data_IF_002218805884
#
_entry.id   IF_002218805884
#
_cell.length_a   1.000
_cell.length_b   1.000
_cell.length_c   1.000
_cell.angle_alpha   90.00
_cell.angle_beta   90.00
_cell.angle_gamma   90.00
#
_symmetry.space_group_name_H-M   'P 1'
#
loop_
_entity.id
_entity.type
_entity.pdbx_description
1 polymer ?
#
# COMPACT_ATOMS: atom_id res chain seq x y z
N UNK A 1 -38.01 5.29 11.95
CA UNK A 1 -37.10 6.69 12.28
C UNK A 1 -36.10 7.27 11.79
N UNK A 2 -36.16 8.55 11.16
CA UNK A 2 -35.81 9.24 10.38
C UNK A 2 -33.80 9.21 9.97
N UNK A 3 -33.27 8.77 9.63
CA UNK A 3 -32.34 8.58 9.60
C UNK A 3 -31.73 9.80 9.14
N UNK A 4 -31.64 11.21 9.55
CA UNK A 4 -30.93 11.93 9.81
C UNK A 4 -29.85 12.36 9.11
N UNK A 5 -29.93 12.19 7.47
CA UNK A 5 -28.33 12.55 6.61
C UNK A 5 -27.29 13.83 7.42
N UNK A 6 -26.02 13.42 8.09
CA UNK A 6 -25.53 14.31 8.66
C UNK A 6 -25.47 15.43 8.13
N UNK A 7 -25.51 16.60 8.38
CA UNK A 7 -25.79 17.64 8.29
C UNK A 7 -24.32 18.45 7.92
N UNK A 8 -24.04 18.49 6.69
CA UNK A 8 -22.51 19.18 6.80
C UNK A 8 -22.05 18.49 5.27
N UNK A 9 -21.10 19.64 4.78
CA UNK A 9 -20.89 19.56 3.57
C UNK A 9 -19.64 18.58 3.40
N UNK A 10 -19.57 17.16 2.28
CA UNK A 10 -18.77 16.08 2.60
C UNK A 10 -17.78 16.08 2.42
N UNK A 11 -16.79 15.36 2.95
CA UNK A 11 -15.41 15.23 2.67
C UNK A 11 -15.12 14.25 1.55
N UNK A 12 -13.76 14.59 1.02
CA UNK A 12 -13.56 13.93 0.45
C UNK A 12 -12.04 12.99 -0.02
N UNK A 13 -12.20 11.79 0.14
CA UNK A 13 -10.71 11.25 0.49
C UNK A 13 -10.72 10.87 -0.99
N UNK A 14 -9.39 11.13 -1.88
CA UNK A 14 -8.54 10.85 -2.61
C UNK A 14 -7.30 10.08 -2.74
N UNK A 15 -7.13 9.11 -3.28
CA UNK A 15 -6.01 8.46 -3.13
C UNK A 15 -5.93 7.28 -4.26
N UNK A 16 -4.56 6.44 -4.47
CA UNK A 16 -4.98 5.47 -5.41
C UNK A 16 -5.47 4.03 -5.00
N UNK A 17 -6.44 4.33 -4.15
CA UNK A 17 -7.49 3.21 -3.96
C UNK A 17 -8.34 2.98 -4.62
N UNK A 18 -8.27 3.54 -6.29
CA UNK A 18 -8.47 3.17 -7.17
C UNK A 18 -8.33 1.85 -7.91
N UNK A 19 -7.69 1.00 -7.91
CA UNK A 19 -6.96 -0.06 -8.56
C UNK A 19 -6.85 -1.06 -7.27
N UNK A 20 -7.01 -2.36 -7.32
CA UNK A 20 -6.94 -3.40 -6.92
C UNK A 20 -5.22 -3.93 -6.09
N UNK A 21 -4.55 -2.71 -4.94
CA UNK A 21 -4.06 -2.66 -4.09
C UNK A 21 -4.23 -2.78 -2.62
N UNK A 22 -4.02 -4.04 -2.28
CA UNK A 22 -4.81 -4.33 -0.78
C UNK A 22 -4.47 -3.37 0.08
N UNK A 23 -3.22 -2.85 0.35
CA UNK A 23 -2.85 -2.06 1.07
C UNK A 23 -3.51 -0.45 0.71
N UNK A 24 -3.51 0.19 -0.75
CA UNK A 24 -4.21 1.63 -0.64
C UNK A 24 -5.30 1.47 -0.55
N UNK A 25 -6.08 0.29 -0.84
CA UNK A 25 -7.41 -0.28 -0.37
C UNK A 25 -8.03 0.09 1.10
N UNK A 26 -7.04 -0.48 2.18
CA UNK A 26 -7.13 -0.58 3.63
C UNK A 26 -7.35 0.69 4.61
N UNK A 27 -6.48 2.22 3.23
CA UNK A 27 -6.48 3.40 4.04
C UNK A 27 -7.96 3.80 3.89
N UNK A 28 -8.42 4.31 2.81
CA UNK A 28 -10.25 4.90 3.20
C UNK A 28 -10.98 4.08 4.06
N UNK A 29 -10.96 2.84 4.43
CA UNK A 29 -11.81 1.72 5.41
C UNK A 29 -11.41 2.54 6.73
N UNK A 30 -10.21 3.01 7.07
CA UNK A 30 -9.63 3.36 8.13
C UNK A 30 -9.92 4.68 8.38
N UNK A 31 -9.78 5.59 7.44
CA UNK A 31 -9.59 7.04 7.41
C UNK A 31 -11.59 7.05 7.76
N UNK A 32 -12.76 6.07 7.31
CA UNK A 32 -13.79 6.03 6.98
C UNK A 32 -14.45 6.00 8.76
N UNK A 33 -13.35 5.15 9.94
CA UNK A 33 -13.36 4.87 11.23
C UNK A 33 -12.84 6.13 11.86
N UNK A 34 -11.92 6.51 11.74
CA UNK A 34 -11.46 7.83 11.95
C UNK A 34 -11.93 9.32 11.69
N UNK A 35 -12.92 9.36 10.79
CA UNK A 35 -13.83 10.59 10.67
C UNK A 35 -15.34 9.88 10.54
N UNK A 36 -15.38 9.38 11.75
CA UNK A 36 -16.63 8.45 11.51
C UNK A 36 -18.00 9.87 12.06
N UNK A 37 -19.06 9.91 11.63
CA UNK A 37 -20.18 10.64 11.45
C UNK A 37 -20.18 11.95 10.13
N UNK A 38 -19.20 12.05 9.93
CA UNK A 38 -18.79 13.10 8.49
C UNK A 38 -19.13 11.98 7.35
N UNK A 39 -19.99 12.19 5.94
CA UNK A 39 -20.28 12.26 5.17
C UNK A 39 -19.09 12.27 4.20
N UNK A 40 -18.55 11.07 4.05
CA UNK A 40 -17.43 10.54 3.44
C UNK A 40 -17.77 10.16 1.55
N UNK A 41 -17.28 10.89 1.16
CA UNK A 41 -16.92 10.54 -0.73
C UNK A 41 -15.49 10.27 -1.04
N UNK A 42 -15.38 9.01 -1.95
CA UNK A 42 -14.09 8.26 -2.20
C UNK A 42 -14.01 8.65 -3.59
N UNK A 43 -12.95 9.35 -3.61
CA UNK A 43 -11.86 9.52 -4.89
C UNK A 43 -11.27 8.97 -5.59
N UNK A 44 -10.69 8.67 -6.55
CA UNK A 44 -9.83 8.61 -7.20
C UNK A 44 -9.80 9.08 -9.09
N UNK A 45 -8.82 8.71 -9.53
CA UNK A 45 -8.42 8.90 -11.17
C UNK A 45 -9.41 8.55 -12.17
N UNK A 46 -10.09 6.97 -11.68
CA UNK A 46 -10.93 6.25 -12.48
C UNK A 46 -12.37 5.72 -11.69
N UNK A 47 -13.06 5.87 -12.26
CA UNK A 47 -14.35 5.69 -11.73
C UNK A 47 -14.05 3.97 -11.79
N UNK A 48 -14.66 3.05 -10.15
CA UNK A 48 -14.47 1.49 -9.86
C UNK A 48 -15.73 1.08 -8.84
N UNK A 49 -15.98 0.43 -9.27
CA UNK A 49 -16.58 -0.98 -8.08
C UNK A 49 -15.66 -1.53 -7.74
N UNK A 50 -14.72 -1.64 -6.46
CA UNK A 50 -14.20 -2.55 -5.86
C UNK A 50 -14.57 -2.93 -4.37
N UNK A 51 -16.04 -3.16 -4.15
CA UNK A 51 -16.31 -3.74 -2.91
C UNK A 51 -16.53 -5.04 -3.19
N UNK A 52 -16.23 -5.97 -4.44
CA UNK A 52 -16.27 -7.36 -4.48
C UNK A 52 -14.81 -7.92 -3.84
N UNK A 53 -14.08 -6.67 -3.78
CA UNK A 53 -12.56 -6.85 -3.19
C UNK A 53 -12.23 -6.69 -1.77
N UNK A 54 -13.74 -6.31 -1.18
CA UNK A 54 -13.79 -5.37 0.30
C UNK A 54 -13.60 -3.95 0.15
N UNK A 55 -13.15 -3.50 -0.96
CA UNK A 55 -12.99 -1.86 -1.30
C UNK A 55 -13.69 -0.93 -1.39
N UNK A 56 -13.98 -0.23 -1.99
CA UNK A 56 -15.46 1.08 -2.07
C UNK A 56 -15.60 0.87 -3.63
N UNK A 57 -16.75 2.13 -3.66
CA UNK A 57 -17.26 2.77 -5.25
C UNK A 57 -16.33 3.64 -4.90
N UNK A 58 -15.92 3.90 -5.86
CA UNK A 58 -14.53 5.24 -5.97
C UNK A 58 -15.46 6.00 -7.35
N UNK A 59 -15.39 6.99 -7.26
CA UNK A 59 -15.83 8.16 -7.89
C UNK A 59 -14.45 8.62 -8.67
N UNK A 60 -14.52 9.50 -10.15
CA UNK A 60 -13.33 10.10 -10.36
C UNK A 60 -13.25 11.59 -9.73
N UNK A 61 -12.28 12.20 -9.25
CA UNK A 61 -12.26 13.15 -8.58
C UNK A 61 -12.55 14.50 -9.28
N UNK A 62 -12.41 14.38 -10.88
CA UNK A 62 -13.20 15.87 -11.79
C UNK A 62 -14.85 15.63 -11.65
N UNK A 63 -15.20 14.50 -11.19
CA UNK A 63 -16.95 14.27 -11.64
C UNK A 63 -16.79 14.85 -10.22
N UNK A 64 -16.69 14.34 -9.11
CA UNK A 64 -16.50 14.81 -7.32
C UNK A 64 -16.78 16.44 -7.50
N UNK A 65 -15.69 17.09 -8.15
CA UNK A 65 -15.46 18.61 -8.09
C UNK A 65 -16.37 19.22 -9.24
N UNK A 66 -17.30 18.36 -10.16
CA UNK A 66 -18.04 18.94 -10.95
C UNK A 66 -19.44 18.77 -10.44
N UNK A 67 -19.07 18.23 -9.30
CA UNK A 67 -21.17 18.08 -8.94
C UNK A 67 -21.32 19.36 -8.44
N UNK A 68 -22.88 19.40 -8.65
CA UNK A 68 -23.49 20.90 -7.83
C UNK A 68 -24.00 20.45 -6.42
N UNK A 69 -23.58 21.61 -5.77
CA UNK A 69 -23.78 21.21 -4.24
C UNK A 69 -23.07 21.87 -3.29
N UNK A 70 -23.00 21.52 -2.19
CA UNK A 70 -21.65 22.75 -1.36
C UNK A 70 -20.31 22.18 -1.30
N UNK A 71 -19.10 22.51 -1.38
CA UNK A 71 -17.92 22.69 -1.89
C UNK A 71 -17.62 21.73 -0.66
N UNK A 72 -16.72 20.40 -0.63
CA UNK A 72 -16.49 19.85 0.10
C UNK A 72 -15.30 20.63 1.33
N UNK A 73 -15.47 20.19 2.30
CA UNK A 73 -14.88 21.18 3.75
C UNK A 73 -13.29 20.89 3.65
N UNK A 74 -13.03 19.13 3.46
CA UNK A 74 -12.10 18.87 3.18
C UNK A 74 -11.93 18.24 1.86
N UNK A 75 -10.73 18.65 1.31
CA UNK A 75 -9.90 16.88 0.43
C UNK A 75 -8.81 16.56 0.64
N UNK A 76 -8.97 15.24 1.23
CA UNK A 76 -7.37 14.64 2.10
C UNK A 76 -6.94 13.56 1.15
N UNK A 77 -6.05 13.71 1.03
CA UNK A 77 -5.18 12.94 0.09
C UNK A 77 -5.02 11.42 1.06
N UNK A 78 -4.96 10.28 0.95
CA UNK A 78 -5.46 9.08 1.43
C UNK A 78 -4.12 8.08 1.52
N UNK A 79 -2.73 8.74 2.53
CA UNK A 79 -1.59 7.79 2.32
C UNK A 79 -0.66 7.50 0.85
N UNK A 80 -0.58 6.57 0.59
CA UNK A 80 0.07 5.51 -0.34
C UNK A 80 1.47 6.08 -1.14
N UNK A 81 2.39 5.61 -1.66
CA UNK A 81 3.60 6.38 -2.60
C UNK A 81 2.67 7.21 -3.61
N UNK A 82 2.16 8.28 -3.35
CA UNK A 82 1.93 9.31 -4.59
C UNK A 82 2.48 10.16 -5.32
N UNK A 83 3.50 10.60 -4.30
CA UNK A 83 3.89 11.78 -4.62
C UNK A 83 5.08 11.13 -5.76
N UNK A 84 5.29 10.13 -6.39
CA UNK A 84 6.45 9.91 -7.57
C UNK A 84 5.85 8.63 -8.63
N UNK A 85 4.47 9.21 -8.61
CA UNK A 85 3.45 8.58 -9.35
C UNK A 85 3.73 9.22 -10.59
N UNK A 86 3.64 8.90 -11.46
CA UNK A 86 3.73 9.59 -12.76
C UNK A 86 2.39 9.55 -13.81
N UNK A 87 1.56 10.20 -14.66
CA UNK A 87 0.68 9.68 -15.20
C UNK A 87 0.42 8.53 -15.96
N UNK A 88 2.09 8.48 -16.26
CA UNK A 88 2.01 6.99 -17.18
C UNK A 88 1.97 5.78 -16.51
N UNK A 89 2.13 5.74 -15.38
CA UNK A 89 2.27 4.81 -14.22
C UNK A 89 0.94 4.77 -13.78
N UNK A 90 0.24 5.76 -13.10
CA UNK A 90 -1.29 5.65 -12.70
C UNK A 90 -1.82 5.20 -13.82
N UNK A 91 -2.06 5.45 -15.02
CA UNK A 91 -2.56 5.36 -15.93
C UNK A 91 -2.57 3.32 -16.59
N UNK A 92 -1.64 2.95 -16.63
CA UNK A 92 -1.73 1.81 -16.80
C UNK A 92 -1.60 1.07 -15.65
N UNK A 93 -1.70 1.31 -14.43
CA UNK A 93 -1.94 0.23 -12.98
C UNK A 93 -3.77 0.72 -13.09
N UNK A 94 -4.58 1.55 -14.15
CA UNK A 94 -6.03 1.42 -14.06
C UNK A 94 -6.28 0.77 -14.86
N UNK A 95 -5.71 0.42 -15.70
CA UNK A 95 -6.17 -0.53 -16.97
C UNK A 95 -6.24 -2.12 -16.65
N UNK A 96 -7.17 -3.69 -17.20
CA UNK A 96 -6.73 -4.40 -16.86
C UNK A 96 -5.32 -4.45 -17.52
N UNK A 97 -4.92 -5.92 -17.03
CA UNK A 97 -3.80 -6.71 -17.32
C UNK A 97 -3.40 -6.91 -18.86
N UNK A 98 -4.07 -7.47 -19.28
CA UNK A 98 -3.87 -7.32 -21.06
C UNK A 98 -3.66 -6.08 -21.99
N UNK A 99 -4.54 -5.03 -21.64
CA UNK A 99 -4.56 -4.00 -22.56
C UNK A 99 -2.99 -3.32 -21.51
N UNK A 100 -2.84 -3.33 -20.33
CA UNK A 100 -1.82 -3.00 -19.74
C UNK A 100 0.07 -3.19 -20.25
N UNK A 101 -0.10 -4.38 -20.43
CA UNK A 101 0.86 -5.04 -20.61
C UNK A 101 1.07 -4.50 -22.24
N UNK A 102 -0.17 -4.89 -23.35
CA UNK A 102 0.38 -4.02 -24.61
C UNK A 102 0.46 -2.40 -24.49
N UNK A 103 -0.25 -2.04 -23.91
CA UNK A 103 0.57 -0.58 -24.02
C UNK A 103 2.33 -0.29 -23.37
N UNK A 104 2.25 -0.82 -22.15
CA UNK A 104 3.67 -0.91 -21.57
C UNK A 104 4.28 -1.46 -22.74
N UNK A 105 4.55 -2.53 -23.31
CA UNK A 105 5.53 -3.09 -24.70
C UNK A 105 5.13 -1.94 -25.58
N UNK A 106 3.88 -1.13 -26.29
CA UNK A 106 4.32 -0.22 -27.42
C UNK A 106 4.71 1.17 -27.00
N UNK A 107 4.86 1.27 -25.58
CA UNK A 107 5.13 2.73 -24.99
C UNK A 107 6.18 3.15 -24.38
N UNK A 108 6.93 1.75 -24.06
CA UNK A 108 7.73 1.87 -22.75
C UNK A 108 8.76 2.92 -23.22
N UNK A 109 9.18 2.82 -24.43
CA UNK A 109 10.77 3.54 -25.01
C UNK A 109 10.61 5.26 -24.88
N UNK A 110 9.06 6.02 -25.31
CA UNK A 110 8.57 7.03 -26.23
C UNK A 110 8.29 7.63 -25.26
N UNK A 111 9.16 8.90 -24.05
CA UNK A 111 8.52 9.86 -23.37
C UNK A 111 7.64 10.38 -23.73
N UNK A 112 7.63 11.13 -24.92
CA UNK A 112 6.17 11.79 -25.27
C UNK A 112 4.91 10.80 -25.74
N UNK A 113 5.10 10.08 -26.42
CA UNK A 113 4.00 9.24 -26.43
C UNK A 113 3.11 8.59 -25.33
N UNK A 114 4.04 8.29 -24.53
CA UNK A 114 3.93 7.98 -22.59
C UNK A 114 3.25 9.34 -22.28
N UNK A 115 3.46 10.47 -22.53
CA UNK A 115 2.45 11.25 -22.05
C UNK A 115 1.06 11.70 -22.83
N UNK A 116 1.39 11.98 -23.91
CA UNK A 116 -0.21 12.23 -24.63
C UNK A 116 -1.33 11.21 -24.81
N UNK A 117 -0.32 9.44 -24.31
CA UNK A 117 -1.27 8.42 -24.12
C UNK A 117 -2.01 8.35 -22.50
N UNK A 118 -1.23 8.57 -21.61
CA UNK A 118 -1.43 9.26 -20.43
C UNK A 118 -2.70 9.67 -19.86
N UNK A 119 -2.08 11.02 -20.64
CA UNK A 119 -3.79 12.50 -20.93
C UNK A 119 -4.47 12.11 -21.21
N UNK A 120 -4.57 11.10 -22.34
CA UNK A 120 -5.79 10.73 -23.35
C UNK A 120 -6.58 9.77 -22.25
N UNK A 121 -5.76 8.82 -21.14
CA UNK A 121 -6.31 7.64 -20.38
C UNK A 121 -7.28 8.56 -19.23
N UNK A 122 -6.64 9.35 -18.68
CA UNK A 122 -6.94 10.00 -17.07
C UNK A 122 -7.68 11.16 -17.48
N UNK A 123 -7.47 12.04 -18.55
CA UNK A 123 -8.49 13.17 -18.92
C UNK A 123 -7.74 14.08 -18.20
N UNK A 124 -6.30 14.30 -18.05
CA UNK A 124 -5.44 15.12 -17.29
C UNK A 124 -4.19 15.75 -17.75
N UNK A 125 -3.58 16.81 -18.03
CA UNK A 125 -2.03 16.96 -18.87
C UNK A 125 -1.10 17.12 -17.35
N UNK A 126 -1.80 17.03 -15.66
CA UNK A 126 -1.22 16.61 -14.77
C UNK A 126 -0.08 15.48 -14.94
N UNK A 127 1.61 16.03 -13.93
CA UNK A 127 2.59 14.99 -14.23
C UNK A 127 2.22 13.90 -12.86
N UNK A 128 1.98 14.44 -12.10
CA UNK A 128 1.67 13.36 -11.00
C UNK A 128 0.18 13.57 -10.29
N UNK A 129 -1.00 12.99 -11.18
CA UNK A 129 -2.49 12.83 -11.16
C UNK A 129 -2.65 12.42 -9.82
N UNK A 130 -2.08 11.85 -8.75
CA UNK A 130 -2.74 11.38 -7.46
C UNK A 130 -2.27 12.42 -6.44
N UNK A 131 -2.22 13.78 -6.73
CA UNK A 131 -1.50 14.84 -6.23
C UNK A 131 -2.60 16.14 -7.01
N UNK A 132 -3.96 16.30 -6.38
CA UNK A 132 -4.88 17.51 -6.79
C UNK A 132 -4.64 18.36 -7.23
N UNK A 133 -4.70 19.37 -8.19
CA UNK A 133 -4.53 20.23 -8.43
C UNK A 133 -5.25 21.52 -7.10
N UNK A 134 -4.50 22.57 -6.96
CA UNK A 134 -5.51 23.03 -5.16
C UNK A 134 -6.94 23.74 -6.56
N UNK A 135 -6.71 24.46 -7.82
CA UNK A 135 -7.48 25.07 -8.49
C UNK A 135 -8.99 24.05 -8.99
N UNK A 136 -8.76 22.87 -9.03
CA UNK A 136 -10.45 21.52 -8.96
C UNK A 136 -10.90 22.23 -8.09
N UNK A 137 -10.90 22.52 -6.86
CA UNK A 137 -11.99 23.03 -5.61
C UNK A 137 -12.17 24.42 -5.53
N UNK A 138 -12.81 24.73 -5.10
CA UNK A 138 -12.89 26.12 -4.07
C UNK A 138 -12.12 26.54 -3.37
N UNK A 139 -11.42 27.76 -2.97
CA UNK A 139 -10.59 28.27 -2.16
C UNK A 139 -11.02 28.09 -0.96
N UNK A 140 -12.19 27.72 0.01
CA UNK A 140 -12.78 27.44 1.26
C UNK A 140 -12.46 25.59 1.18
N UNK A 141 -12.26 25.20 0.45
CA UNK A 141 -11.94 23.61 0.80
C UNK A 141 -10.37 23.23 0.84
N UNK A 142 -10.23 22.46 2.26
CA UNK A 142 -8.89 22.66 2.46
C UNK A 142 -8.46 20.99 2.34
N UNK A 143 -6.97 21.81 1.57
CA UNK A 143 -6.32 19.81 0.96
C UNK A 143 -5.03 19.90 1.90
N UNK A 144 -5.43 18.79 2.07
CA UNK A 144 -4.41 17.79 3.47
C UNK A 144 -4.21 16.62 2.65
N UNK A 145 -2.44 16.49 2.96
CA UNK A 145 -2.10 15.17 2.90
C UNK A 145 -1.63 14.40 3.85
N UNK A 146 -2.47 13.28 3.98
CA UNK A 146 -2.28 12.77 4.81
C UNK A 146 -1.31 11.18 5.22
N UNK A 147 -0.21 11.45 5.78
CA UNK A 147 0.59 10.08 5.44
C UNK A 147 1.21 9.74 4.46
N UNK A 148 1.53 10.48 3.48
CA UNK A 148 1.57 10.30 2.01
C UNK A 148 3.26 9.94 1.87
N UNK A 149 3.76 8.73 0.81
CA UNK A 149 5.38 8.32 0.39
C UNK A 149 5.84 9.38 -0.78
N UNK A 150 7.13 9.63 -0.33
CA UNK A 150 7.76 9.74 -2.17
C UNK A 150 9.24 9.57 -1.50
N UNK A 151 9.85 8.94 -1.51
CA UNK A 151 10.86 8.41 -0.95
C UNK A 151 12.19 8.57 -2.12
N UNK A 152 11.55 8.68 -2.99
CA UNK A 152 12.59 9.43 -4.32
C UNK A 152 11.81 10.48 -5.01
N UNK A 153 11.32 11.40 -4.44
CA UNK A 153 10.53 12.35 -5.39
C UNK A 153 11.91 13.43 -5.93
N UNK A 154 12.64 12.88 -5.11
CA UNK A 154 14.42 13.93 -5.59
C UNK A 154 14.68 13.08 -6.81
N UNK A 155 14.51 12.08 -7.32
CA UNK A 155 15.01 11.36 -8.41
C UNK A 155 13.92 11.44 -9.66
N UNK A 156 12.82 11.57 -9.38
CA UNK A 156 12.01 11.94 -10.59
C UNK A 156 11.87 13.21 -11.40
N UNK A 157 11.94 12.88 -12.83
CA UNK A 157 11.71 14.43 -13.27
C UNK A 157 11.78 15.58 -12.69
N UNK A 158 12.24 16.35 -13.55
CA UNK A 158 12.29 18.36 -12.68
C UNK A 158 10.73 18.55 -12.98
N UNK A 159 10.27 18.06 -13.85
CA UNK A 159 8.84 18.80 -13.96
C UNK A 159 7.30 18.08 -13.26
N UNK A 160 7.45 16.83 -12.96
CA UNK A 160 6.99 16.23 -12.04
C UNK A 160 7.38 16.25 -10.46
N UNK A 161 8.43 16.71 -10.00
CA UNK A 161 8.93 17.05 -9.17
C UNK A 161 8.07 18.87 -8.80
N UNK A 162 8.92 19.95 -9.83
CA UNK A 162 8.44 20.99 -9.45
C UNK A 162 6.83 20.87 -9.53
N UNK A 163 5.83 20.31 -9.92
CA UNK A 163 4.25 20.04 -9.93
C UNK A 163 3.85 19.63 -8.67
N UNK A 164 4.25 18.37 -8.00
CA UNK A 164 4.46 17.77 -6.73
C UNK A 164 4.63 18.84 -5.50
N UNK A 165 5.70 19.73 -5.82
CA UNK A 165 6.26 20.59 -4.60
C UNK A 165 5.22 22.02 -4.53
N UNK A 166 4.80 22.61 -5.71
CA UNK A 166 3.58 23.20 -5.97
C UNK A 166 2.63 22.90 -5.14
N UNK A 167 2.13 22.31 -5.80
CA UNK A 167 0.71 21.67 -4.92
C UNK A 167 0.37 21.44 -3.37
N UNK A 168 1.90 21.02 -3.15
CA UNK A 168 1.75 20.75 -1.48
C UNK A 168 2.50 21.83 -0.55
N UNK A 169 2.98 22.97 -1.34
CA UNK A 169 2.74 24.42 -0.78
C UNK A 169 1.88 25.02 -0.72
N UNK A 170 1.01 24.54 -1.48
CA UNK A 170 -0.49 24.73 -1.87
C UNK A 170 -1.11 24.11 -0.44
N UNK A 171 -1.05 23.45 0.29
CA UNK A 171 -1.68 22.32 1.21
C UNK A 171 -2.36 23.35 2.10
N UNK A 172 -3.18 23.04 2.92
CA UNK A 172 -3.45 23.41 4.53
C UNK A 172 -2.77 22.54 5.47
N UNK A 173 -2.21 21.45 4.76
CA UNK A 173 -1.51 20.15 5.66
C UNK A 173 -0.94 19.24 5.22
N UNK A 174 0.22 19.03 5.68
CA UNK A 174 1.01 17.73 4.95
C UNK A 174 1.36 16.90 5.81
N UNK A 175 1.34 15.56 5.72
CA UNK A 175 2.03 14.62 6.83
C UNK A 175 2.21 13.77 5.70
N UNK A 176 3.67 13.10 6.23
CA UNK A 176 4.55 12.07 5.57
C UNK A 176 4.75 10.62 6.84
N UNK A 177 4.75 9.62 5.66
CA UNK A 177 5.08 8.49 6.84
C UNK A 177 6.54 8.18 6.87
N UNK A 178 7.39 8.56 6.54
CA UNK A 178 8.81 8.43 6.45
C UNK A 178 9.88 9.10 6.93
N UNK A 179 10.85 9.36 7.85
CA UNK A 179 11.78 10.54 7.55
C UNK A 179 12.38 11.11 6.23
N UNK A 180 12.18 10.44 5.09
CA UNK A 180 13.54 10.88 3.64
C UNK A 180 12.29 11.64 3.31
N UNK A 181 11.17 10.88 3.14
CA UNK A 181 10.37 11.48 2.19
C UNK A 181 10.42 13.41 2.89
N UNK A 182 10.04 13.60 4.10
CA UNK A 182 9.86 14.76 5.04
C UNK A 182 11.48 15.34 4.64
N UNK A 183 12.41 14.85 5.07
CA UNK A 183 13.70 15.51 3.84
C UNK A 183 13.63 15.87 3.33
N UNK A 184 13.21 15.19 1.96
CA UNK A 184 12.96 15.63 0.72
C UNK A 184 12.01 16.84 0.70
N UNK A 185 11.17 16.75 1.38
CA UNK A 185 10.06 17.96 1.63
C UNK A 185 10.39 19.06 2.46
N UNK A 186 11.41 18.69 3.49
CA UNK A 186 12.16 19.82 4.04
C UNK A 186 13.29 20.99 3.43
N UNK A 187 13.93 20.06 2.64
CA UNK A 187 15.18 20.35 1.59
C UNK A 187 14.30 21.50 0.81
N UNK A 188 12.85 21.58 0.33
CA UNK A 188 12.12 22.15 -0.74
C UNK A 188 11.17 23.29 0.18
N UNK A 189 11.51 23.90 1.42
CA UNK A 189 10.72 24.56 2.07
C UNK A 189 9.60 24.16 2.80
N UNK A 190 9.36 23.21 2.04
CA UNK A 190 7.75 22.43 3.05
C UNK A 190 7.44 21.92 4.41
N UNK A 191 7.13 22.35 5.24
CA UNK A 191 7.15 21.95 6.43
C UNK A 191 5.69 19.97 6.28
N UNK A 192 6.07 19.34 6.74
CA UNK A 192 5.37 18.20 6.54
C UNK A 192 5.73 17.41 8.30
N UNK A 193 4.43 17.16 8.72
CA UNK A 193 4.39 16.45 9.91
C UNK A 193 4.61 14.47 9.71
N UNK A 194 5.51 14.27 10.68
CA UNK A 194 5.70 12.87 10.86
C UNK A 194 5.13 11.98 11.27
N UNK A 195 4.01 10.72 10.46
CA UNK A 195 2.93 10.29 10.96
C UNK A 195 2.95 9.00 10.29
N UNK A 196 3.19 7.96 11.01
CA UNK A 196 2.87 6.09 10.36
C UNK A 196 1.63 6.14 9.57
N UNK A 197 1.88 5.18 8.81
CA UNK A 197 1.04 4.81 7.44
C UNK A 197 -0.58 4.74 8.45
N UNK A 198 -1.99 5.16 7.66
CA UNK A 198 -2.59 4.62 8.48
C UNK A 198 -3.61 3.13 8.15
N UNK A 199 -2.80 2.55 7.65
CA UNK A 199 -3.01 0.78 7.75
C UNK A 199 -2.24 0.58 9.22
N UNK A 200 -1.69 0.76 9.61
CA UNK A 200 -1.39 0.84 11.47
C UNK A 200 -2.27 0.64 11.81
N UNK A 201 -3.37 1.11 11.97
CA UNK A 201 -4.54 0.87 12.91
C UNK A 201 -5.63 0.18 12.51
N UNK A 202 -5.16 -1.42 11.38
CA UNK A 202 -5.47 -1.97 10.66
C UNK A 202 -6.56 -3.39 11.74
N UNK A 203 -5.43 -3.28 12.46
CA UNK A 203 -5.64 -4.76 14.00
C UNK A 203 -6.66 -3.82 14.84
N UNK A 204 -6.66 -2.70 15.52
CA UNK A 204 -7.25 -1.77 16.51
C UNK A 204 -8.66 -1.55 15.93
N UNK A 205 -8.85 -1.18 14.53
CA UNK A 205 -9.92 -0.79 13.74
C UNK A 205 -11.07 -2.20 13.74
N UNK A 206 -10.27 -3.05 12.73
CA UNK A 206 -10.95 -4.41 11.97
C UNK A 206 -10.83 -5.66 12.96
N UNK A 207 -9.91 -5.55 13.57
CA UNK A 207 -8.78 -6.69 14.06
C UNK A 207 -10.05 -7.74 14.57
N UNK A 208 -11.22 -7.47 14.91
CA UNK A 208 -12.33 -8.43 15.08
C UNK A 208 -12.61 -9.14 13.49
N UNK A 209 -13.15 -8.15 12.80
CA UNK A 209 -13.23 -8.88 11.78
C UNK A 209 -12.47 -9.28 10.85
N UNK A 210 -11.40 -8.85 11.00
CA UNK A 210 -10.28 -9.89 10.51
C UNK A 210 -9.88 -11.63 11.26
N UNK A 211 -10.39 -11.64 12.72
CA UNK A 211 -10.22 -12.78 13.19
C UNK A 211 -11.31 -13.75 13.24
N UNK A 212 -12.72 -12.88 12.66
CA UNK A 212 -13.84 -13.81 11.99
C UNK A 212 -13.59 -14.09 10.63
N UNK A 213 -13.02 -13.47 9.78
CA UNK A 213 -12.46 -13.40 8.14
C UNK A 213 -11.89 -15.39 8.13
N UNK A 214 -10.99 -15.43 9.30
CA UNK A 214 -10.05 -15.90 9.35
C UNK A 214 -10.26 -17.72 9.77
N UNK A 215 -11.72 -17.92 10.14
CA UNK A 215 -12.38 -18.90 10.36
C UNK A 215 -13.44 -19.66 9.73
N UNK A 216 -13.42 -18.69 7.78
CA UNK A 216 -13.95 -18.91 6.52
C UNK A 216 -13.00 -19.11 5.40
N UNK A 217 -13.45 -20.09 4.72
CA UNK A 217 -13.10 -19.84 2.55
C UNK A 217 -11.64 -20.38 3.07
N UNK A 218 -10.77 -19.13 2.16
CA UNK A 218 -9.45 -19.76 2.12
C UNK A 218 -8.35 -19.57 2.99
N UNK A 219 -8.84 -18.67 4.01
CA UNK A 219 -7.82 -18.29 4.98
C UNK A 219 -7.71 -19.49 6.40
N UNK A 220 -9.26 -19.96 6.13
CA UNK A 220 -9.21 -21.35 7.28
C UNK A 220 -8.92 -22.47 6.65
N UNK A 221 -8.86 -22.48 5.20
CA UNK A 221 -7.68 -23.51 4.36
C UNK A 221 -6.17 -23.49 4.72
N UNK A 222 -5.78 -22.02 4.97
CA UNK A 222 -4.63 -22.19 5.42
C UNK A 222 -3.80 -22.36 6.61
N UNK A 223 -5.15 -21.83 7.44
CA UNK A 223 -4.74 -22.67 8.99
C UNK A 223 -4.62 -24.00 9.38
N UNK A 224 -5.78 -24.67 8.44
CA UNK A 224 -5.56 -26.26 8.61
C UNK A 224 -4.88 -26.99 7.60
N UNK A 225 -4.39 -26.56 6.76
CA UNK A 225 -3.06 -26.67 5.88
C UNK A 225 -1.99 -26.93 7.02
N UNK A 226 -1.62 -26.42 7.77
CA UNK A 226 -0.17 -25.95 8.46
C UNK A 226 -0.47 -26.10 10.13
N UNK A 227 -0.28 -26.94 10.67
CA UNK A 227 -0.18 -27.37 11.88
C UNK A 227 0.65 -26.70 13.06
N UNK A 228 1.92 -25.87 12.28
CA UNK A 228 3.00 -25.73 12.84
C UNK A 228 2.66 -24.01 12.75
N UNK A 229 1.55 -23.55 11.63
CA UNK A 229 1.57 -22.46 11.12
C UNK A 229 2.42 -22.30 9.86
N UNK A 230 2.12 -21.03 9.49
CA UNK A 230 2.84 -20.52 7.97
C UNK A 230 3.70 -19.13 7.88
N UNK A 231 4.51 -19.60 7.11
CA UNK A 231 4.85 -18.21 6.66
C UNK A 231 3.62 -17.51 5.32
N UNK A 232 3.50 -15.95 5.24
CA UNK A 232 2.73 -15.15 4.82
C UNK A 232 3.80 -14.86 3.55
N UNK A 233 3.96 -15.26 2.55
CA UNK A 233 5.09 -14.78 1.87
C UNK A 233 4.34 -13.92 0.21
N UNK A 234 4.65 -13.46 0.01
CA UNK A 234 3.97 -11.72 -1.05
C UNK A 234 5.39 -11.11 -1.71
N UNK A 235 5.46 -11.10 -3.20
CA UNK A 235 6.12 -10.77 -4.11
C UNK A 235 5.51 -9.53 -5.39
N UNK A 236 6.35 -8.68 -6.11
CA UNK A 236 5.62 -8.37 -7.28
C UNK A 236 6.33 -9.29 -8.65
N UNK A 237 5.46 -8.71 -9.78
CA UNK A 237 6.13 -9.48 -11.44
C UNK A 237 7.70 -9.13 -11.20
N UNK A 238 8.18 -8.22 -10.64
CA UNK A 238 9.62 -8.06 -10.58
C UNK A 238 10.42 -9.16 -10.64
N UNK A 239 10.45 -10.28 -9.71
CA UNK A 239 10.89 -11.06 -9.05
C UNK A 239 10.91 -12.28 -9.99
N UNK A 240 10.06 -12.01 -10.77
CA UNK A 240 10.21 -13.22 -12.28
C UNK A 240 11.12 -13.84 -13.13
N UNK A 241 12.46 -13.39 -12.66
CA UNK A 241 13.03 -13.70 -13.56
C UNK A 241 13.77 -15.42 -12.76
N UNK A 242 14.16 -16.57 -13.56
CA UNK A 242 14.87 -17.41 -13.33
C UNK A 242 15.61 -17.47 -11.86
N UNK A 243 16.56 -16.96 -11.83
CA UNK A 243 17.68 -16.72 -11.16
C UNK A 243 17.29 -16.26 -9.55
N UNK A 244 16.53 -14.97 -9.84
CA UNK A 244 15.53 -14.27 -8.60
C UNK A 244 14.48 -15.76 -7.65
N UNK A 245 13.51 -16.34 -8.61
CA UNK A 245 13.37 -17.42 -8.37
C UNK A 245 13.80 -18.80 -7.40
N UNK A 246 14.67 -19.36 -8.02
CA UNK A 246 15.65 -20.36 -7.77
C UNK A 246 16.01 -19.75 -6.20
N UNK A 247 16.87 -18.61 -6.23
CA UNK A 247 17.07 -17.98 -4.74
C UNK A 247 16.02 -18.07 -4.34
N UNK A 248 15.19 -17.37 -4.09
CA UNK A 248 13.94 -17.28 -3.57
C UNK A 248 13.58 -18.83 -2.71
N UNK A 249 13.19 -19.91 -3.69
CA UNK A 249 12.73 -21.28 -3.44
C UNK A 249 13.71 -21.86 -2.79
N UNK A 250 15.03 -21.47 -3.00
CA UNK A 250 16.10 -22.18 -1.81
C UNK A 250 15.97 -21.44 -0.12
N UNK A 251 15.67 -20.34 -0.56
CA UNK A 251 15.57 -19.31 0.95
C UNK A 251 13.95 -19.82 1.93
N UNK A 252 13.32 -20.19 0.61
CA UNK A 252 11.74 -20.15 1.27
C UNK A 252 12.40 -21.63 2.03
N UNK A 253 12.67 -22.71 1.37
CA UNK A 253 12.92 -24.28 1.83
C UNK A 253 13.44 -24.28 2.89
N UNK A 254 14.74 -23.33 2.92
CA UNK A 254 15.41 -23.67 4.44
C UNK A 254 15.22 -23.19 5.45
N UNK A 255 14.51 -21.68 5.51
CA UNK A 255 13.42 -21.52 6.30
C UNK A 255 12.04 -21.99 6.63
N UNK A 256 11.12 -22.52 5.74
CA UNK A 256 10.42 -23.60 6.39
C UNK A 256 10.85 -24.67 6.75
N UNK A 257 11.98 -25.16 6.36
CA UNK A 257 12.42 -26.46 7.52
C UNK A 257 12.66 -26.31 8.79
N UNK A 258 13.79 -24.91 8.76
CA UNK A 258 13.98 -24.70 10.07
C UNK A 258 12.75 -24.09 11.27
N UNK A 259 11.57 -23.67 10.65
CA UNK A 259 10.62 -23.24 11.55
C UNK A 259 9.64 -24.53 11.79
N UNK A 260 9.66 -25.17 10.93
CA UNK A 260 8.77 -26.59 10.92
C UNK A 260 7.33 -25.73 10.14
N UNK A 261 7.49 -24.31 9.45
CA UNK A 261 6.14 -23.56 8.86
C UNK A 261 6.16 -24.17 7.48
N UNK A 262 4.47 -24.23 7.00
CA UNK A 262 4.30 -23.98 5.51
C UNK A 262 4.34 -22.38 5.16
N UNK A 263 4.24 -22.41 3.83
CA UNK A 263 4.00 -21.67 3.03
C UNK A 263 2.79 -21.33 2.25
N UNK A 264 2.10 -19.72 2.92
CA UNK A 264 1.26 -19.29 2.00
C UNK A 264 1.55 -18.16 1.00
N UNK A 265 1.39 -18.35 0.31
CA UNK A 265 1.27 -17.44 -1.07
C UNK A 265 0.16 -16.50 -1.18
N UNK A 266 0.17 -15.42 -1.60
CA UNK A 266 -0.48 -14.30 -1.62
C UNK A 266 -0.58 -13.23 -2.74
N UNK A 267 -1.52 -12.62 -3.13
CA UNK A 267 -1.14 -11.44 -3.87
C UNK A 267 -1.84 -10.12 -3.22
N UNK A 268 -0.54 -9.25 -3.19
CA UNK A 268 -1.10 -7.66 -2.57
C UNK A 268 -1.56 -7.05 -3.53
N UNK A 269 -1.12 -6.75 -4.95
CA UNK A 269 -2.10 -6.69 -5.64
C UNK A 269 -2.35 -7.65 -7.04
N UNK A 270 -3.70 -7.01 -7.69
CA UNK A 270 -4.00 -7.18 -8.81
C UNK A 270 -3.69 -5.99 -9.99
N UNK A 271 -3.93 -5.26 -9.96
CA UNK A 271 -3.05 -3.98 -10.63
C UNK A 271 -2.13 -4.61 -11.49
N UNK A 272 -2.15 -3.90 -13.12
CA UNK A 272 -0.82 -4.11 -13.58
C UNK A 272 0.57 -3.81 -13.05
N UNK A 273 1.84 -4.70 -12.84
CA UNK A 273 3.00 -4.26 -12.55
C UNK A 273 2.83 -4.32 -10.89
N UNK A 274 1.94 -5.12 -10.06
CA UNK A 274 1.96 -5.89 -8.78
C UNK A 274 2.34 -7.00 -9.19
N UNK A 275 1.36 -8.00 -8.49
CA UNK A 275 1.82 -9.57 -8.41
C UNK A 275 1.20 -10.00 -9.82
N UNK A 276 1.72 -11.19 -9.67
CA UNK A 276 1.93 -11.69 -10.96
C UNK A 276 1.54 -13.58 -10.76
N UNK A 277 -0.05 -13.93 -10.82
CA UNK A 277 0.09 -15.41 -10.68
C UNK A 277 0.85 -16.71 -11.50
N UNK A 278 0.93 -16.47 -12.41
CA UNK A 278 1.93 -16.97 -13.39
C UNK A 278 3.28 -16.77 -12.23
N UNK A 279 3.86 -15.91 -12.14
CA UNK A 279 5.17 -15.81 -11.22
C UNK A 279 4.86 -17.25 -10.07
N UNK A 280 3.73 -16.83 -9.09
CA UNK A 280 3.79 -17.52 -7.99
C UNK A 280 3.02 -19.28 -8.59
N UNK A 281 3.10 -19.32 -9.76
CA UNK A 281 2.78 -20.78 -10.31
C UNK A 281 4.45 -21.53 -10.40
N UNK A 282 5.29 -20.86 -11.09
CA UNK A 282 6.71 -21.05 -11.27
C UNK A 282 7.71 -21.21 -10.52
N UNK A 283 7.33 -20.01 -9.02
CA UNK A 283 8.14 -19.98 -8.37
C UNK A 283 7.27 -21.47 -7.18
N UNK A 284 6.01 -22.06 -6.78
CA UNK A 284 5.29 -23.10 -6.80
C UNK A 284 6.36 -24.30 -7.16
N UNK A 285 6.60 -24.40 -8.66
CA UNK A 285 7.46 -25.73 -8.85
C UNK A 285 8.84 -25.84 -9.17
N UNK A 286 9.75 -25.46 -8.23
CA UNK A 286 10.79 -24.89 -7.42
C UNK A 286 11.06 -25.12 -6.48
N UNK A 287 10.31 -24.94 -4.76
CA UNK A 287 9.49 -25.32 -3.85
C UNK A 287 9.91 -26.69 -3.78
N UNK A 288 10.65 -26.99 -2.56
CA UNK A 288 10.66 -29.08 -2.14
C UNK A 288 9.15 -29.28 -1.31
N UNK A 289 8.49 -28.42 -1.39
CA UNK A 289 7.23 -28.79 -1.11
C UNK A 289 6.12 -27.88 -1.32
N UNK A 290 4.70 -28.38 -1.54
CA UNK A 290 4.08 -27.74 -2.48
C UNK A 290 3.50 -26.60 -1.83
N UNK A 291 3.37 -24.94 -2.16
CA UNK A 291 2.88 -24.07 -0.55
C UNK A 291 1.30 -23.89 -1.08
N UNK A 292 0.65 -23.09 -0.38
CA UNK A 292 -0.64 -22.82 -0.39
C UNK A 292 -0.96 -21.45 -1.02
N UNK A 293 -1.32 -21.56 -2.31
CA UNK A 293 -1.99 -20.09 -3.32
C UNK A 293 -3.60 -19.57 -2.80
N UNK A 294 -2.85 -18.64 -2.35
CA UNK A 294 -4.78 -17.38 -1.59
C UNK A 294 -4.97 -17.23 -3.07
N UNK A 295 -6.04 -17.68 -3.65
CA UNK A 295 -6.70 -17.13 -4.79
C UNK A 295 -7.24 -15.58 -4.71
N UNK A 296 -8.08 -15.71 -3.27
CA UNK A 296 -8.71 -14.75 -3.50
C UNK A 296 -7.99 -12.87 -2.72
N UNK A 297 -8.69 -12.16 -4.00
CA UNK A 297 -8.33 -10.84 -3.58
C UNK A 297 -9.20 -10.01 -2.51
N UNK A 298 -10.08 -10.59 -2.21
CA UNK A 298 -10.92 -9.81 -0.88
C UNK A 298 -9.75 -9.57 0.17
N UNK A 299 -9.64 -7.82 0.39
CA UNK A 299 -8.49 -7.74 1.37
C UNK A 299 -8.70 -8.11 2.87
N UNK A 300 -9.67 -8.29 3.12
CA UNK A 300 -9.88 -8.75 4.32
C UNK A 300 -9.12 -10.31 4.32
N UNK A 301 -9.54 -11.12 3.79
CA UNK A 301 -8.87 -12.08 3.45
C UNK A 301 -7.47 -12.20 3.68
N UNK A 302 -6.78 -11.64 2.74
CA UNK A 302 -5.32 -11.18 2.99
C UNK A 302 -4.73 -10.51 4.07
N UNK A 303 -5.52 -9.61 4.74
CA UNK A 303 -5.52 -9.41 6.03
C UNK A 303 -5.75 -10.37 7.06
N UNK A 304 -6.54 -11.60 6.75
CA UNK A 304 -6.42 -12.32 7.73
C UNK A 304 -5.12 -13.50 7.66
N UNK A 305 -4.59 -14.19 6.60
CA UNK A 305 -3.75 -14.71 6.03
C UNK A 305 -2.69 -14.01 7.18
N UNK A 306 -2.47 -12.61 6.33
CA UNK A 306 -1.15 -11.94 7.60
C UNK A 306 -1.12 -11.98 8.79
N UNK A 307 -1.98 -11.54 9.35
CA UNK A 307 -2.30 -11.48 10.70
C UNK A 307 -2.36 -13.10 11.83
N UNK A 308 -2.62 -13.67 11.04
CA UNK A 308 -2.44 -15.52 11.83
C UNK A 308 -1.33 -16.16 10.97
N UNK A 309 0.17 -15.27 10.42
CA UNK A 309 1.39 -15.73 10.14
C UNK A 309 2.00 -15.72 11.11
N UNK A 310 2.92 -17.03 10.98
CA UNK A 310 4.27 -17.04 12.17
C UNK A 310 5.28 -15.56 11.29
N UNK A 311 4.85 -15.37 10.21
CA UNK A 311 5.61 -14.35 10.00
C UNK A 311 5.19 -13.85 8.67
N UNK A 312 5.71 -12.26 8.29
CA UNK A 312 5.20 -12.10 6.72
C UNK A 312 6.55 -11.86 6.60
N UNK A 313 6.84 -11.89 5.19
CA UNK A 313 8.23 -12.03 4.37
C UNK A 313 7.48 -11.39 2.53
N UNK A 314 7.70 -10.07 2.88
CA UNK A 314 7.15 -9.38 1.24
C UNK A 314 7.76 -8.31 0.55
N UNK A 315 7.48 -8.09 -0.93
CA UNK A 315 7.89 -6.59 -1.19
C UNK A 315 6.89 -6.01 -1.07
N UNK A 316 5.62 -5.98 -0.49
CA UNK A 316 5.11 -5.15 -0.10
C UNK A 316 5.15 -4.38 1.32
N UNK A 317 5.21 -3.13 1.27
CA UNK A 317 5.87 -2.21 2.70
C UNK A 317 3.84 -2.62 3.40
N UNK A 318 2.50 -2.64 2.57
CA UNK A 318 1.53 -2.58 3.50
C UNK A 318 1.05 -3.89 3.99
N UNK A 319 2.07 -4.81 3.40
CA UNK A 319 2.22 -6.38 3.78
C UNK A 319 3.09 -6.62 5.28
N UNK A 320 3.94 -5.35 5.65
CA UNK A 320 4.90 -5.21 6.62
C UNK A 320 3.85 -4.40 7.52
N UNK A 321 3.43 -3.45 6.94
CA UNK A 321 2.81 -2.63 8.17
C UNK A 321 1.60 -3.20 8.88
N UNK A 322 0.75 -4.60 8.19
CA UNK A 322 -0.22 -5.46 8.54
C UNK A 322 0.17 -6.24 9.47
N UNK A 323 1.37 -6.41 8.84
CA UNK A 323 2.01 -7.59 10.25
C UNK A 323 2.57 -6.95 11.48
N UNK A 324 2.92 -5.74 11.20
CA UNK A 324 3.28 -4.51 12.27
C UNK A 324 1.87 -4.51 13.70
N UNK A 325 0.58 -4.18 12.79
CA UNK A 325 -0.33 -3.81 13.36
C UNK A 325 -0.78 -5.06 14.19
N UNK A 326 -0.36 -6.43 14.35
CA UNK A 326 -1.06 -7.53 14.49
C UNK A 326 0.62 -8.41 15.25
N UNK A 327 1.59 -7.47 15.67
CA UNK A 327 2.51 -7.77 16.42
C UNK A 327 3.43 -8.51 15.56
N UNK A 328 3.41 -9.08 14.68
CA UNK A 328 4.06 -10.62 14.11
C UNK A 328 5.34 -10.34 13.75
N UNK A 329 6.12 -11.29 13.35
CA UNK A 329 7.65 -11.54 12.73
C UNK A 329 7.70 -10.87 11.43
N UNK A 330 8.55 -10.23 10.77
CA UNK A 330 8.35 -9.85 9.51
C UNK A 330 9.69 -9.26 9.27
N UNK A 331 9.58 -9.56 7.66
CA UNK A 331 10.78 -8.67 6.82
C UNK A 331 10.03 -8.17 5.30
N UNK A 332 10.72 -7.56 4.48
CA UNK A 332 10.63 -7.22 3.36
C UNK A 332 11.79 -7.79 2.37
N UNK A 333 10.91 -7.85 0.94
CA UNK A 333 12.21 -8.11 0.13
C UNK A 333 12.31 -6.90 -0.49
N UNK A 334 13.89 -6.47 -1.16
CA UNK A 334 14.25 -5.38 -1.86
C UNK A 334 14.00 -6.15 -3.32
N UNK A 335 13.83 -4.97 -4.23
CA UNK A 335 13.51 -5.60 -5.57
C UNK A 335 14.91 -6.14 -5.82
N UNK A 336 14.70 -6.54 -7.11
CA UNK A 336 16.19 -7.11 -7.75
C UNK A 336 16.97 -6.17 -8.57
N UNK A 337 18.39 -6.23 -8.42
CA UNK A 337 18.89 -4.80 -8.70
C UNK A 337 18.75 -3.57 -7.48
N UNK A 338 17.71 -3.55 -6.87
CA UNK A 338 18.06 -2.06 -6.15
C UNK A 338 18.42 -2.65 -4.54
N UNK A 339 19.69 -1.68 -4.55
CA UNK A 339 20.12 -1.98 -2.61
C UNK A 339 18.50 -1.32 -1.98
N UNK A 340 18.51 -2.65 -0.54
CA UNK A 340 17.85 -2.85 0.27
C UNK A 340 17.30 -1.38 1.05
N UNK A 341 18.40 -0.32 1.39
CA UNK A 341 18.10 0.75 1.91
C UNK A 341 18.07 1.79 1.23
N UNK A 342 17.52 1.58 0.03
CA UNK A 342 16.86 2.40 -1.10
C UNK A 342 14.72 2.23 -1.41
N UNK A 343 14.81 1.30 -0.98
CA UNK A 343 13.35 0.91 -0.78
C UNK A 343 12.81 1.83 0.18
N UNK A 344 11.42 1.90 0.07
CA UNK A 344 10.51 2.15 0.92
C UNK A 344 10.19 1.39 2.13
N UNK A 345 10.08 0.27 1.82
CA UNK A 345 9.66 -0.77 2.89
C UNK A 345 11.01 -0.21 4.26
N UNK A 346 12.40 -0.52 3.38
CA UNK A 346 13.31 0.21 4.52
C UNK A 346 13.51 1.80 5.55
N UNK A 347 13.19 2.69 4.17
CA UNK A 347 12.85 4.07 4.98
C UNK A 347 11.56 4.03 5.83
N UNK A 348 10.53 3.41 5.69
CA UNK A 348 9.53 3.17 6.98
C UNK A 348 10.16 1.98 7.78
N UNK A 349 10.91 0.95 7.83
CA UNK A 349 11.35 0.70 9.02
C UNK A 349 12.31 1.29 9.98
N UNK A 350 12.96 2.16 8.91
CA UNK A 350 14.19 3.09 9.78
C UNK A 350 13.34 3.93 11.34
N UNK A 351 12.42 4.38 10.65
CA UNK A 351 11.89 5.20 11.21
C UNK A 351 10.38 4.65 12.23
N UNK A 352 9.75 3.46 11.93
CA UNK A 352 8.66 3.27 13.23
C UNK A 352 8.87 1.52 13.59
N UNK A 353 10.37 1.10 13.88
CA UNK A 353 10.80 -0.23 13.83
C UNK A 353 11.68 -0.14 15.13
N UNK A 354 11.75 -1.49 15.84
CA UNK A 354 12.73 -1.18 16.68
C UNK A 354 14.23 -1.80 16.53
N UNK A 355 14.93 -1.61 16.61
CA UNK A 355 16.72 -2.00 16.59
C UNK A 355 16.52 -3.36 16.25
N UNK A 356 17.40 -3.89 15.59
CA UNK A 356 17.53 -5.66 15.18
C UNK A 356 15.94 -6.07 15.05
N UNK A 357 15.10 -5.77 14.57
CA UNK A 357 14.51 -6.00 13.84
C UNK A 357 14.87 -6.28 11.84
N UNK A 358 14.45 -7.54 11.71
CA UNK A 358 14.93 -6.85 9.74
C UNK A 358 14.03 -5.92 9.43
N UNK A 359 14.93 -5.22 8.03
CA UNK A 359 14.18 -4.37 7.63
C UNK A 359 14.51 -4.64 6.18
N UNK A 360 14.31 -4.21 5.04
CA UNK A 360 14.48 -4.64 3.60
C UNK A 360 15.67 -5.78 3.21
N UNK A 361 15.46 -7.20 2.66
CA UNK A 361 16.59 -7.57 2.84
C UNK A 361 16.54 -8.09 1.15
N UNK A 362 17.78 -8.64 0.61
CA UNK A 362 17.62 -9.37 -0.59
C UNK A 362 17.11 -10.77 -0.51
N UNK A 363 16.71 -10.93 -1.86
CA UNK A 363 16.33 -12.80 -1.52
C UNK A 363 17.69 -13.53 -1.63
N UNK A 364 18.56 -13.47 -1.44
CA UNK A 364 19.56 -14.47 -1.08
C UNK A 364 19.59 -14.35 0.87
N UNK A 365 19.29 -13.23 1.36
CA UNK A 365 19.33 -13.24 2.73
C UNK A 365 18.00 -13.71 3.33
N UNK A 366 16.57 -13.98 2.40
CA UNK A 366 15.55 -14.01 2.95
C UNK A 366 15.56 -15.22 3.97
N UNK A 367 16.43 -16.25 4.47
CA UNK A 367 16.22 -17.40 4.96
C UNK A 367 16.87 -17.10 6.38
N UNK A 368 17.88 -16.27 6.54
CA UNK A 368 18.44 -15.50 7.70
C UNK A 368 17.92 -14.90 7.91
N UNK A 369 17.09 -13.83 7.37
CA UNK A 369 16.23 -12.69 8.04
C UNK A 369 14.98 -13.19 8.38
N UNK A 370 14.42 -14.68 8.08
CA UNK A 370 13.22 -15.06 8.66
C UNK A 370 13.65 -15.61 9.99
N UNK A 371 15.13 -16.18 10.10
CA UNK A 371 14.70 -16.70 11.51
C UNK A 371 15.31 -15.58 12.62
N UNK A 372 15.91 -14.20 12.10
CA UNK A 372 16.34 -13.52 12.98
C UNK A 372 14.89 -12.73 12.90
N UNK A 373 13.65 -12.90 12.12
CA UNK A 373 12.68 -12.07 12.73
C UNK A 373 12.01 -12.95 13.72
N UNK A 374 12.08 -14.15 13.63
CA UNK A 374 10.95 -15.68 14.06
C UNK A 374 11.57 -15.85 15.74
N UNK A 375 12.68 -15.26 16.37
CA UNK A 375 13.44 -15.12 17.50
C UNK A 375 13.00 -13.68 18.14
N UNK A 376 12.52 -13.21 17.48
CA UNK A 376 12.37 -11.76 18.39
C UNK A 376 11.10 -11.86 19.32
N UNK A 377 11.54 -11.09 20.74
CA UNK A 377 10.79 -11.24 21.58
C UNK A 377 9.15 -10.95 21.30
N UNK A 378 7.97 -11.71 20.92
CA UNK A 378 6.70 -10.95 20.96
C UNK A 378 6.26 -9.83 21.56
N UNK A 379 6.57 -9.68 23.12
CA UNK A 379 5.82 -8.47 23.89
C UNK A 379 6.52 -7.27 23.24
N UNK A 380 8.10 -7.36 22.91
CA UNK A 380 8.57 -5.95 21.78
C UNK A 380 8.01 -6.13 21.09
N UNK A 381 7.51 -6.79 19.40
CA UNK A 381 6.58 -6.59 18.60
C UNK A 381 5.44 -6.22 18.93
N UNK A 382 4.41 -6.30 20.26
CA UNK A 382 3.49 -6.12 20.57
C UNK A 382 3.33 -4.51 20.86
N UNK A 383 4.74 -4.04 21.56
CA UNK A 383 4.84 -3.19 21.79
C UNK A 383 5.08 -2.04 20.90
N UNK A 384 5.84 -2.48 19.45
CA UNK A 384 5.81 -1.64 18.39
C UNK A 384 4.37 -1.53 17.84
N UNK A 385 3.43 -2.15 18.16
CA UNK A 385 2.10 -2.56 17.21
C UNK A 385 1.12 -1.46 18.31
N UNK A 386 1.37 -1.47 19.11
CA UNK A 386 0.78 -0.28 20.07
C UNK A 386 1.04 1.04 19.69
N UNK A 387 2.29 1.42 19.85
CA UNK A 387 3.16 2.49 19.83
C UNK A 387 2.67 3.18 18.37
N UNK A 388 2.55 2.11 17.21
CA UNK A 388 2.28 2.45 15.91
C UNK A 388 0.94 2.95 15.62
N UNK A 389 0.24 2.16 16.32
CA UNK A 389 -1.27 2.43 16.25
C UNK A 389 -1.85 3.67 17.07
N UNK A 390 -1.04 4.04 18.32
CA UNK A 390 -1.17 5.50 19.10
C UNK A 390 -0.88 6.60 18.18
N UNK A 391 0.42 6.41 17.37
CA UNK A 391 0.65 7.52 16.73
C UNK A 391 -0.08 7.57 15.36
N UNK A 392 -0.29 6.38 14.91
CA UNK A 392 -1.35 6.92 13.80
C UNK A 392 -2.67 7.41 13.82
N UNK A 393 -3.22 7.13 15.56
CA UNK A 393 -4.39 7.41 15.79
C UNK A 393 -4.36 9.25 15.81
N UNK A 394 -3.55 9.33 16.07
CA UNK A 394 -3.23 10.75 16.80
C UNK A 394 -2.94 11.92 15.29
N UNK A 395 -2.48 11.04 14.36
CA UNK A 395 -2.17 11.28 12.85
C UNK A 395 -3.07 12.05 12.16
N UNK A 396 -4.27 12.02 12.36
CA UNK A 396 -5.08 13.06 11.20
C UNK A 396 -5.83 14.04 12.37
N UNK A 397 -5.29 15.27 11.53
CA UNK A 397 -5.93 16.66 12.06
C UNK A 397 -6.58 17.35 11.88
N UNK A 398 -7.47 17.62 11.57
CA UNK A 398 -8.45 18.39 10.84
C UNK A 398 -8.50 19.88 11.07
N UNK A 399 -8.11 21.18 10.28
CA UNK A 399 -8.36 22.32 10.65
C UNK A 399 -9.42 22.32 11.33
#
# INVERSE_FOLDING_TARGET
>A
MSDLLPAGPPDVLFGAFDRHNFGDMLLPHVLDRLLAGRPLRHAGLAERDLTPFGGHRVDTLARIAAQPGPPPAHLIHVGGEILCCEGWEAAVMLLPPVPAAQAATKLGVHAEARRAWARAQLGTDALAPYTAPPALFPASTAILYHAIGGIDLDRREAGLRAEVLDKLRAAAGVSVRDARTRAILAANGIAARLVPDAAALVAALFGDAIRQRARRGEPARALAAFAHGYLAVQFSADFGDDTTLDTLAAGLDRAARASGCGIVLFRAGAAPWHDDPRVYARLAQRLSAPPLLLRSLDIWDICAVIAHARAYAGSSLHGRIVAMAFGLPRLNLAFPGQAPAASKAAAFAECWENAGAPGAVTAAQLAEAVDQALVLAPERLAAVARDLAAEAGDGLVLP
#
